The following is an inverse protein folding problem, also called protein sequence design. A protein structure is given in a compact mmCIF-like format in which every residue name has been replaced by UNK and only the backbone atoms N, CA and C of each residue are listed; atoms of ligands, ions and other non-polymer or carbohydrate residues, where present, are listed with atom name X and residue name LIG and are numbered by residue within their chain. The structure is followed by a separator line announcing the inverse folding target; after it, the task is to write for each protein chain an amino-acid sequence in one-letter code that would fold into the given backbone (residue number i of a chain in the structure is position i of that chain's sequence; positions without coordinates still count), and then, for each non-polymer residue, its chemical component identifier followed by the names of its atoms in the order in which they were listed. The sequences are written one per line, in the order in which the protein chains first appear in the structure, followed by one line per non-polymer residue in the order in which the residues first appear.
data_IF_878400055369
#
_entry.id   IF_878400055369
#
_cell.length_a   1.000
_cell.length_b   1.000
_cell.length_c   1.000
_cell.angle_alpha   90.00
_cell.angle_beta   90.00
_cell.angle_gamma   90.00
#
_symmetry.space_group_name_H-M   'P 1'
#
loop_
_entity.id
_entity.type
_entity.pdbx_description
1 polymer ?
#
# COMPACT_ATOMS: atom_id res chain seq x y z
N UNK A 1 2.00 2.98 -11.10
CA UNK A 1 2.38 2.30 -10.06
C UNK A 1 3.40 1.89 -9.19
N UNK A 2 2.94 1.55 -8.43
CA UNK A 2 4.52 1.40 -7.05
C UNK A 2 4.76 -0.16 -7.18
N UNK A 3 6.07 -0.37 -6.93
CA UNK A 3 6.17 -2.28 -6.54
C UNK A 3 5.83 -2.39 -5.15
N UNK A 4 5.46 -3.64 -4.71
CA UNK A 4 5.34 -4.51 -3.83
C UNK A 4 6.46 -4.12 -3.12
N UNK A 5 7.53 -4.04 -2.99
CA UNK A 5 8.71 -3.69 -2.44
C UNK A 5 8.66 -2.46 -2.36
N UNK A 6 8.31 -1.53 -3.08
CA UNK A 6 8.17 0.05 -2.20
C UNK A 6 7.08 0.05 -1.80
N UNK A 7 5.93 -0.64 -1.25
CA UNK A 7 4.61 -0.38 -0.73
C UNK A 7 5.50 -0.65 0.78
N UNK A 8 5.63 -1.86 0.74
CA UNK A 8 6.03 -2.32 1.98
C UNK A 8 7.21 -2.05 2.18
N UNK A 9 8.18 -0.99 2.39
CA UNK A 9 9.36 -0.19 2.29
C UNK A 9 8.47 0.56 3.30
N UNK A 10 7.31 1.47 2.78
CA UNK A 10 6.58 2.59 2.92
C UNK A 10 6.35 2.51 4.02
N UNK A 11 5.11 1.41 4.53
CA UNK A 11 4.61 1.06 5.37
C UNK A 11 5.14 0.63 7.08
N UNK A 12 6.76 0.37 6.25
CA UNK A 12 7.32 -0.15 7.74
C UNK A 12 7.88 1.37 8.24
N UNK A 13 8.39 2.25 6.80
CA UNK A 13 8.99 3.79 7.57
C UNK A 13 7.92 4.47 8.13
N UNK A 14 7.04 4.34 7.67
CA UNK A 14 5.86 5.13 8.30
C UNK A 14 5.24 4.40 9.51
N UNK A 15 5.33 3.35 9.97
CA UNK A 15 4.67 2.55 11.00
C UNK A 15 3.10 2.44 11.10
N UNK A 16 2.58 2.30 9.89
CA UNK A 16 1.39 2.60 9.40
C UNK A 16 0.85 1.12 8.89
N UNK A 17 -0.24 0.46 9.31
CA UNK A 17 -0.80 -0.61 8.69
C UNK A 17 -2.14 -0.85 7.46
N UNK A 18 -2.44 0.57 7.12
CA UNK A 18 -3.23 0.47 6.26
C UNK A 18 -3.00 1.99 5.53
N UNK A 19 -2.87 2.21 3.98
CA UNK A 19 -2.92 3.52 3.14
C UNK A 19 -4.27 3.42 1.91
N UNK A 20 -4.49 4.57 1.61
CA UNK A 20 -5.24 5.24 0.86
C UNK A 20 -4.85 4.69 -0.46
N UNK A 21 -5.65 4.28 -1.57
CA UNK A 21 -5.53 4.11 -3.12
C UNK A 21 -6.29 4.99 -3.50
N UNK A 22 -5.35 6.38 -4.18
CA UNK A 22 -6.20 6.93 -5.32
C UNK A 22 -5.62 6.63 -7.03
N UNK A 23 -6.84 7.23 -7.45
CA UNK A 23 -6.26 7.54 -8.61
C UNK A 23 -5.05 8.86 -9.59
N UNK A 24 -5.06 8.64 -10.85
CA UNK A 24 -4.16 9.68 -11.06
C UNK A 24 -4.89 11.19 -10.73
N UNK A 25 -5.79 11.66 -10.89
CA UNK A 25 -6.93 12.26 -10.44
C UNK A 25 -7.12 12.86 -9.23
N UNK A 26 -6.78 11.85 -8.20
CA UNK A 26 -6.70 12.11 -6.79
C UNK A 26 -8.17 11.41 -6.36
N UNK A 27 -9.16 10.95 -7.08
CA UNK A 27 -9.79 10.10 -6.30
C UNK A 27 -10.03 8.87 -5.83
N UNK A 28 -10.97 8.55 -5.00
CA UNK A 28 -10.80 7.71 -4.15
C UNK A 28 -11.02 6.13 -4.87
N UNK A 29 -10.12 4.93 -4.94
CA UNK A 29 -10.28 3.61 -5.72
C UNK A 29 -10.31 3.03 -4.51
N UNK A 30 -10.00 2.69 -3.01
CA UNK A 30 -9.95 1.83 -1.99
C UNK A 30 -9.11 2.27 -0.63
N UNK A 31 -8.61 1.40 0.14
CA UNK A 31 -7.49 0.81 0.98
C UNK A 31 -7.26 -0.62 0.92
N UNK A 32 -5.66 -0.24 1.26
CA UNK A 32 -4.38 -1.51 1.06
C UNK A 32 -3.96 -1.51 2.44
N UNK A 33 -3.90 -3.13 3.08
CA UNK A 33 -3.33 -3.32 4.35
C UNK A 33 -2.03 -3.92 4.51
N UNK A 34 -1.12 -3.56 5.28
CA UNK A 34 -0.25 -4.35 5.23
C UNK A 34 -0.22 -5.60 5.12
N UNK A 35 -0.93 -5.98 5.52
CA UNK A 35 -1.29 -7.50 5.55
C UNK A 35 -1.45 -7.70 4.11
N UNK A 36 -2.86 -7.47 3.43
CA UNK A 36 -2.60 -7.94 1.75
C UNK A 36 -1.00 -7.59 1.12
N UNK A 37 -0.22 -6.68 1.34
CA UNK A 37 0.79 -6.59 0.82
C UNK A 37 1.91 -8.01 1.25
N UNK A 38 1.91 -8.44 2.13
CA UNK A 38 2.29 -9.72 2.68
C UNK A 38 2.06 -11.03 2.15
N UNK A 39 0.70 -11.24 2.20
CA UNK A 39 -0.06 -12.34 1.85
C UNK A 39 0.46 -12.56 0.24
N UNK A 40 0.78 -11.71 -0.32
CA UNK A 40 1.19 -12.03 -2.30
C UNK A 40 2.89 -11.62 -2.25
N UNK A 41 3.43 -11.67 -1.20
CA UNK A 41 4.57 -12.60 -1.42
C UNK A 41 5.32 -13.48 -0.88
N UNK A 42 4.08 -14.16 -0.07
CA UNK A 42 4.26 -15.55 0.45
C UNK A 42 3.61 -17.21 -0.88
#
# INVERSE_FOLDING_TARGET
STTLADQLKAFKERHEHFAIVVDEYGAFEGVVSLEDILEEIV
#
